data_IF_049775622532
#
_entry.id   IF_049775622532
#
_cell.length_a   1.000
_cell.length_b   1.000
_cell.length_c   1.000
_cell.angle_alpha   90.00
_cell.angle_beta   90.00
_cell.angle_gamma   90.00
#
_symmetry.space_group_name_H-M   'P 1'
#
loop_
_entity.id
_entity.type
_entity.pdbx_description
1 polymer ?
#
# COMPACT_ATOMS: atom_id res chain seq x y z
N UNK A 1 -13.35 6.04 -14.07
CA UNK A 1 -14.66 5.14 -13.50
C UNK A 1 -14.90 5.06 -12.42
N UNK A 2 -13.82 5.07 -11.16
CA UNK A 2 -13.66 5.47 -9.81
C UNK A 2 -14.28 7.11 -9.23
N UNK A 3 -13.66 7.70 -9.96
CA UNK A 3 -13.76 9.11 -10.02
C UNK A 3 -15.05 9.33 -10.22
N UNK A 4 -15.60 9.34 -11.21
CA UNK A 4 -17.38 9.26 -11.54
C UNK A 4 -18.00 8.92 -10.58
N UNK A 5 -18.05 7.43 -10.32
CA UNK A 5 -18.95 6.84 -9.60
C UNK A 5 -18.70 7.83 -7.90
N UNK A 6 -17.57 8.16 -7.31
CA UNK A 6 -17.63 8.32 -6.26
C UNK A 6 -18.44 9.94 -6.52
N UNK A 7 -18.36 10.83 -7.12
CA UNK A 7 -18.95 12.20 -7.29
C UNK A 7 -20.07 11.97 -7.52
N UNK A 8 -20.86 11.09 -8.00
CA UNK A 8 -22.34 10.63 -8.07
C UNK A 8 -23.32 10.22 -6.97
N UNK A 9 -22.14 9.25 -6.28
CA UNK A 9 -22.54 9.14 -4.55
C UNK A 9 -22.92 10.66 -3.82
N UNK A 10 -24.16 10.44 -3.18
CA UNK A 10 -24.39 11.93 -2.38
C UNK A 10 -23.72 11.66 -1.67
N UNK A 11 -23.22 10.85 -0.46
CA UNK A 11 -22.74 10.64 1.05
C UNK A 11 -21.55 10.94 0.80
N UNK A 12 -21.38 10.57 -0.36
CA UNK A 12 -19.33 10.85 -0.10
C UNK A 12 -19.27 12.46 -0.79
N UNK A 13 -20.00 12.70 -2.10
CA UNK A 13 -20.25 14.19 -2.03
C UNK A 13 -19.99 14.88 -1.18
N UNK A 14 -21.26 15.27 -0.12
CA UNK A 14 -21.01 15.73 0.82
C UNK A 14 -20.54 15.93 1.79
N UNK A 15 -19.33 14.64 2.05
CA UNK A 15 -18.47 14.55 2.94
C UNK A 15 -16.98 15.07 2.69
N UNK A 16 -17.05 14.99 1.25
CA UNK A 16 -15.68 15.96 0.60
C UNK A 16 -15.45 16.46 -0.05
N UNK A 17 -16.94 17.41 -0.15
CA UNK A 17 -17.15 18.20 -1.50
C UNK A 17 -17.79 19.19 -0.58
N UNK A 18 -17.25 20.82 -0.26
CA UNK A 18 -18.31 21.69 -0.45
C UNK A 18 -18.53 22.53 -0.97
N UNK A 19 -19.71 23.55 -0.90
CA UNK A 19 -19.95 24.60 -1.89
C UNK A 19 -19.62 25.90 -1.79
N UNK A 20 -18.80 26.73 -2.17
CA UNK A 20 -18.80 28.13 -1.61
C UNK A 20 -18.53 28.78 -2.76
N UNK A 21 -19.34 30.16 -3.04
CA UNK A 21 -19.79 31.05 -3.86
C UNK A 21 -19.98 30.30 -5.37
N UNK A 22 -21.23 28.84 -5.37
CA UNK A 22 -21.64 28.30 -6.56
C UNK A 22 -20.37 27.52 -6.96
N UNK A 23 -18.92 27.11 -5.93
CA UNK A 23 -18.11 26.51 -6.86
C UNK A 23 -18.25 25.16 -5.82
N UNK A 24 -18.05 24.07 -6.77
CA UNK A 24 -17.69 22.93 -5.90
C UNK A 24 -16.21 22.79 -5.72
N UNK A 25 -16.11 22.71 -4.48
CA UNK A 25 -14.27 22.69 -3.83
C UNK A 25 -14.16 21.41 -2.80
N UNK A 26 -13.02 21.13 -2.85
CA UNK A 26 -12.74 19.72 -1.85
C UNK A 26 -12.74 19.93 -0.30
N UNK A 27 -13.36 19.80 0.71
CA UNK A 27 -13.33 20.21 1.99
C UNK A 27 -11.50 19.64 2.27
N UNK A 28 -10.84 20.79 2.18
CA UNK A 28 -8.89 20.55 2.61
C UNK A 28 -9.41 19.93 4.10
N UNK A 29 -10.03 19.97 5.31
CA UNK A 29 -10.11 19.38 6.23
C UNK A 29 -10.35 17.82 5.97
N UNK A 30 -11.38 17.73 5.48
CA UNK A 30 -12.17 16.22 5.59
C UNK A 30 -10.76 15.58 4.19
N UNK A 31 -10.01 15.88 3.50
CA UNK A 31 -9.23 15.10 2.53
C UNK A 31 -7.89 15.22 3.49
N UNK A 32 -7.67 16.30 4.52
CA UNK A 32 -6.28 16.10 5.08
C UNK A 32 -6.76 14.85 6.15
N UNK A 33 -7.94 15.16 6.84
CA UNK A 33 -7.81 13.78 8.03
C UNK A 33 -8.56 12.64 7.44
N UNK A 34 -8.78 12.26 6.29
CA UNK A 34 -8.70 11.47 5.18
C UNK A 34 -7.36 10.85 4.54
N UNK A 35 -6.35 11.42 4.49
CA UNK A 35 -5.07 11.39 4.05
C UNK A 35 -4.35 10.72 5.03
N UNK A 36 -4.50 11.59 6.34
CA UNK A 36 -3.83 10.69 7.74
C UNK A 36 -4.40 9.79 8.20
N UNK A 37 -5.48 9.62 7.73
CA UNK A 37 -5.97 8.10 7.96
C UNK A 37 -5.80 7.05 7.43
N UNK A 38 -5.49 7.05 5.98
CA UNK A 38 -4.90 6.35 5.17
C UNK A 38 -3.62 5.57 5.85
N UNK A 39 -2.89 7.12 6.15
CA UNK A 39 -1.47 6.57 6.78
C UNK A 39 -1.16 5.67 7.53
N UNK A 40 -2.22 6.32 8.74
CA UNK A 40 -1.92 5.32 9.78
C UNK A 40 -2.66 4.26 9.23
N UNK A 41 -3.73 3.98 8.36
CA UNK A 41 -4.07 2.04 8.12
C UNK A 41 -2.44 1.57 7.47
N UNK A 42 -1.86 2.66 6.54
CA UNK A 42 -0.80 2.25 5.76
C UNK A 42 0.13 1.27 6.90
N UNK A 43 0.56 2.47 7.83
CA UNK A 43 1.53 1.68 9.17
C UNK A 43 0.85 0.34 9.68
N UNK A 44 -0.25 0.75 9.95
CA UNK A 44 -0.97 -0.66 10.29
C UNK A 44 -0.69 -2.17 9.69
N UNK A 45 -1.07 -1.76 8.55
CA UNK A 45 -0.81 -2.68 7.75
C UNK A 45 0.92 -3.49 7.14
N UNK A 46 2.14 -2.73 7.28
CA UNK A 46 3.26 -2.83 7.03
C UNK A 46 3.82 -3.80 8.66
N UNK A 47 3.26 -3.41 9.72
CA UNK A 47 3.14 -3.80 11.18
C UNK A 47 2.56 -5.28 11.08
N UNK A 48 1.53 -5.62 10.83
CA UNK A 48 0.66 -6.68 10.57
C UNK A 48 1.75 -7.50 9.40
N UNK A 49 1.87 -6.78 8.29
CA UNK A 49 3.13 -7.84 7.48
C UNK A 49 4.16 -8.01 8.31
N UNK A 50 5.03 -7.16 8.83
CA UNK A 50 6.21 -7.24 10.07
C UNK A 50 5.81 -8.51 10.69
N UNK A 51 4.83 -8.69 11.57
CA UNK A 51 4.69 -9.63 12.51
C UNK A 51 4.39 -10.94 12.17
N UNK A 52 3.55 -11.17 11.21
CA UNK A 52 2.61 -12.41 10.68
C UNK A 52 3.05 -12.99 9.34
N UNK A 53 3.91 -12.40 8.66
CA UNK A 53 4.54 -12.70 8.05
C UNK A 53 5.90 -14.20 8.37
N UNK A 54 5.48 -15.23 7.56
CA UNK A 54 6.32 -16.22 8.73
C UNK A 54 7.79 -16.57 8.61
N UNK A 55 8.48 -14.97 8.15
CA UNK A 55 9.60 -15.10 8.82
C UNK A 55 10.24 -13.30 8.96
N UNK A 56 10.56 -12.94 10.01
CA UNK A 56 10.72 -11.44 9.82
C UNK A 56 11.55 -11.11 9.14
N UNK A 57 10.80 -9.78 8.50
CA UNK A 57 11.15 -8.84 7.19
C UNK A 57 11.87 -7.55 8.07
N UNK A 58 12.97 -7.19 7.44
CA UNK A 58 13.61 -5.99 7.94
C UNK A 58 13.13 -5.09 7.32
N UNK A 59 12.98 -3.79 9.24
CA UNK A 59 11.95 -2.91 8.81
C UNK A 59 12.46 -2.17 7.67
N UNK A 60 13.72 -1.70 7.45
CA UNK A 60 14.05 -1.21 6.47
C UNK A 60 13.53 -1.42 4.56
N UNK A 61 13.45 -2.71 4.55
CA UNK A 61 12.76 -3.65 3.38
C UNK A 61 11.35 -3.07 3.20
N UNK A 62 10.66 -3.12 4.65
CA UNK A 62 9.43 -3.45 5.05
C UNK A 62 8.99 -1.68 4.65
N UNK A 63 9.60 -0.99 4.90
CA UNK A 63 9.47 0.73 4.85
C UNK A 63 9.55 1.25 3.58
N UNK A 64 10.29 0.62 2.78
CA UNK A 64 10.97 0.55 1.31
C UNK A 64 10.32 -0.08 0.11
N UNK A 65 9.04 -0.55 0.83
CA UNK A 65 8.52 -2.03 -0.35
C UNK A 65 7.69 -0.71 -1.27
N UNK A 66 8.16 -1.41 -2.43
CA UNK A 66 7.71 -0.40 -3.82
C UNK A 66 6.70 -1.98 -4.46
N UNK A 67 5.81 -0.92 -5.12
CA UNK A 67 4.48 -1.82 -5.54
C UNK A 67 4.84 -1.55 -7.27
N UNK A 68 5.08 -0.68 -7.85
CA UNK A 68 6.32 -0.37 -8.75
C UNK A 68 7.06 -0.80 -9.30
N UNK A 69 7.62 -0.86 -10.81
CA UNK A 69 9.13 -0.78 -10.95
C UNK A 69 9.37 0.25 -10.83
N UNK A 70 10.83 0.75 -10.86
CA UNK A 70 11.05 2.17 -10.93
C UNK A 70 12.58 2.00 -11.76
N UNK A 71 13.17 3.08 -12.03
CA UNK A 71 14.28 2.75 -12.98
C UNK A 71 15.46 2.34 -12.02
N UNK A 72 15.16 2.93 -11.21
CA UNK A 72 16.56 2.25 -9.89
C UNK A 72 16.24 1.06 -9.28
N UNK A 73 15.06 0.61 -8.96
CA UNK A 73 14.47 -0.49 -8.38
C UNK A 73 13.46 -1.25 -8.55
N UNK A 74 13.28 -2.89 -8.49
CA UNK A 74 12.29 -3.60 -9.02
C UNK A 74 11.27 -3.60 -7.58
N UNK A 75 9.70 -3.69 -7.98
CA UNK A 75 9.18 -3.93 -6.59
C UNK A 75 9.49 -5.01 -6.15
N UNK A 76 8.61 -4.85 -4.89
CA UNK A 76 9.07 -6.12 -4.15
C UNK A 76 7.64 -6.96 -3.45
N UNK A 77 6.79 -6.39 -3.98
CA UNK A 77 5.40 -6.98 -3.65
C UNK A 77 4.43 -7.39 -5.15
N UNK A 78 4.35 -8.93 -4.69
CA UNK A 78 4.24 -10.05 -6.06
C UNK A 78 2.81 -10.40 -5.34
N UNK A 79 2.26 -11.06 -6.74
CA UNK A 79 1.36 -12.19 -6.49
C UNK A 79 2.04 -13.38 -6.99
N UNK A 80 1.96 -14.15 -6.22
CA UNK A 80 2.93 -15.45 -6.31
C UNK A 80 2.16 -16.68 -6.53
N UNK A 81 1.84 -17.58 -7.62
CA UNK A 81 0.52 -18.42 -7.74
C UNK A 81 -0.68 -17.73 -6.67
N UNK A 82 -1.00 -18.07 -6.03
CA UNK A 82 -2.43 -18.01 -4.52
C UNK A 82 -2.01 -17.11 -3.72
N UNK A 83 -0.79 -16.92 -3.50
CA UNK A 83 -0.68 -16.18 -2.64
C UNK A 83 0.43 -14.40 -2.80
N UNK A 84 -0.23 -13.51 -2.00
CA UNK A 84 0.52 -12.12 -1.98
C UNK A 84 1.69 -12.56 -1.41
N UNK A 85 2.69 -12.03 -1.53
CA UNK A 85 4.26 -12.40 -0.97
C UNK A 85 4.57 -10.58 -1.08
N UNK A 86 5.94 -10.11 0.27
CA UNK A 86 6.94 -9.29 0.03
C UNK A 86 8.12 -10.00 -0.12
N UNK A 87 8.51 -9.65 -1.45
CA UNK A 87 9.91 -10.02 -1.40
C UNK A 87 11.45 -9.46 -0.82
N UNK A 88 11.92 -9.81 0.39
CA UNK A 88 13.40 -9.64 0.73
C UNK A 88 14.10 -9.76 -0.43
N UNK A 89 15.29 -8.27 0.00
CA UNK A 89 16.11 -8.49 -0.66
C UNK A 89 17.45 -8.40 0.13
N UNK A 90 17.96 -10.03 0.06
CA UNK A 90 19.22 -9.89 1.32
C UNK A 90 20.36 -9.94 0.97
N UNK A 91 20.88 -8.37 1.86
CA UNK A 91 22.11 -8.18 1.72
C UNK A 91 23.34 -8.81 2.24
N UNK A 92 23.46 -9.17 3.00
CA UNK A 92 24.73 -10.07 3.71
C UNK A 92 25.20 -10.93 3.21
N UNK A 93 24.66 -11.70 2.71
CA UNK A 93 25.37 -12.58 1.43
C UNK A 93 25.20 -12.79 0.31
N UNK A 94 25.38 -11.54 0.17
CA UNK A 94 24.99 -11.06 -1.70
C UNK A 94 26.53 -11.07 -2.27
N UNK A 95 27.77 -10.26 -1.16
CA UNK A 95 29.02 -10.73 -0.92
C UNK A 95 29.75 -12.36 -1.34
N UNK A 96 28.61 -12.80 -1.30
CA UNK A 96 29.53 -14.53 -0.86
C UNK A 96 28.92 -15.53 -2.26
N UNK A 97 27.68 -15.36 -2.57
CA UNK A 97 27.28 -15.44 -4.16
C UNK A 97 26.96 -14.80 -5.08
N UNK A 98 27.38 -13.06 -5.25
CA UNK A 98 27.79 -12.60 -6.25
C UNK A 98 26.25 -11.64 -6.97
N UNK A 99 25.29 -12.27 -6.43
CA UNK A 99 24.23 -12.37 -6.50
C UNK A 99 23.11 -11.76 -5.72
N UNK A 100 22.36 -10.99 -5.26
CA UNK A 100 20.63 -10.87 -4.52
C UNK A 100 20.53 -12.22 -4.36
N UNK A 101 19.41 -12.93 -2.94
CA UNK A 101 18.71 -13.20 -3.05
C UNK A 101 17.93 -12.94 -2.60
N UNK A 102 16.11 -13.72 -3.26
CA UNK A 102 15.09 -13.21 -3.16
C UNK A 102 14.61 -14.08 -2.08
N UNK A 103 13.86 -13.68 -1.15
CA UNK A 103 13.37 -14.30 0.40
C UNK A 103 12.03 -14.02 -0.07
N UNK A 104 10.98 -14.81 -0.38
CA UNK A 104 9.44 -14.27 -0.68
C UNK A 104 8.75 -14.77 1.04
N UNK A 105 8.04 -13.41 1.26
CA UNK A 105 7.39 -14.20 2.84
C UNK A 105 6.09 -13.65 1.95
N UNK A 106 5.38 -14.55 2.19
CA UNK A 106 3.83 -14.60 1.97
C UNK A 106 3.15 -14.27 3.21
N UNK A 107 1.98 -13.36 2.81
CA UNK A 107 1.34 -12.64 3.58
C UNK A 107 -0.44 -13.77 3.82
N UNK A 108 -0.74 -13.76 5.06
CA UNK A 108 -2.04 -14.23 5.70
C UNK A 108 -3.35 -13.77 4.42
N UNK A 109 -3.93 -14.44 4.19
CA UNK A 109 -5.32 -14.21 3.76
C UNK A 109 -5.88 -12.88 3.50
N UNK A 110 -6.37 -12.57 5.00
CA UNK A 110 -6.74 -10.86 5.54
C UNK A 110 -6.01 -9.89 5.28
N UNK A 111 -4.52 -10.04 5.68
CA UNK A 111 -3.59 -8.89 5.25
C UNK A 111 -3.18 -8.69 4.12
N UNK A 112 -3.20 -9.78 2.91
CA UNK A 112 -3.05 -10.12 2.06
C UNK A 112 -4.64 -8.87 0.77
N UNK A 113 -5.51 -9.27 1.78
CA UNK A 113 -6.58 -9.22 1.11
C UNK A 113 -6.97 -7.77 1.10
N UNK A 114 -6.62 -6.61 2.70
CA UNK A 114 -6.82 -5.54 3.01
C UNK A 114 -5.50 -4.55 2.18
N UNK A 115 -4.57 -5.27 1.72
CA UNK A 115 -3.51 -4.48 1.24
C UNK A 115 -3.68 -4.61 0.07
N UNK A 116 -4.36 -5.20 -1.09
CA UNK A 116 -4.72 -5.19 -2.12
C UNK A 116 -6.47 -3.97 -1.97
N UNK A 117 -7.02 -4.00 -1.52
CA UNK A 117 -7.84 -3.21 -1.44
C UNK A 117 -7.69 -2.25 -0.86
N UNK A 118 -6.46 -1.58 -0.05
CA UNK A 118 -5.91 -0.04 0.07
C UNK A 118 -4.96 0.17 -1.64
N UNK A 119 -4.30 -0.67 -1.69
CA UNK A 119 -4.11 -0.21 -3.24
C UNK A 119 -4.85 -0.24 -4.61
N UNK A 120 -5.68 -0.81 -4.43
CA UNK A 120 -6.69 -0.24 -5.69
C UNK A 120 -7.66 0.96 -5.18
N UNK A 121 -8.28 1.00 -3.98
CA UNK A 121 -9.25 2.02 -3.36
C UNK A 121 -8.67 3.31 -2.78
N UNK A 122 -7.92 2.71 -1.60
CA UNK A 122 -7.34 3.77 -1.21
C UNK A 122 -6.35 4.91 -1.94
N UNK A 123 -5.09 4.20 -1.79
CA UNK A 123 -4.12 4.76 -2.29
C UNK A 123 -3.69 4.04 -3.57
N UNK A 124 -4.36 4.89 -4.96
CA UNK A 124 -4.23 3.46 -6.25
C UNK A 124 -2.65 3.39 -6.70
N UNK A 125 -1.78 2.91 -6.81
CA UNK A 125 -0.51 2.52 -7.44
C UNK A 125 -0.21 3.29 -8.84
#
# INVERSE_FOLDING_TARGET
ILLKAFLNDPVIRKRFLREVEGRVEWDKSYVKTYVNKAAHFDLLLLICIGIMCGAPIRIAELAAMQYRNTDLRTRNFFVLANFVAVLGQYHKSAKLFGYDKFIPHALDAVTADLMLRNLVYVRPM
#
